data_IF_318629789880
#
_entry.id   IF_318629789880
#
_cell.length_a   1.000
_cell.length_b   1.000
_cell.length_c   1.000
_cell.angle_alpha   90.00
_cell.angle_beta   90.00
_cell.angle_gamma   90.00
#
_symmetry.space_group_name_H-M   'P 1'
#
loop_
_entity.id
_entity.type
_entity.pdbx_description
1 polymer ?
#
# COMPACT_ATOMS: atom_id res chain seq x y z
N UNK A 1 -32.32 45.40 -54.23
CA UNK A 1 -31.35 45.76 -53.07
C UNK A 1 -31.49 45.30 -51.92
N UNK A 2 -30.62 44.00 -51.65
CA UNK A 2 -30.59 42.98 -50.77
C UNK A 2 -29.67 43.60 -49.52
N UNK A 3 -30.37 44.11 -48.69
CA UNK A 3 -29.28 43.84 -47.08
C UNK A 3 -28.76 43.18 -46.76
N UNK A 4 -27.71 43.28 -46.46
CA UNK A 4 -26.95 42.01 -45.90
C UNK A 4 -26.83 42.16 -44.46
N UNK A 5 -27.17 41.40 -43.62
CA UNK A 5 -27.27 40.70 -42.15
C UNK A 5 -25.92 41.86 -41.47
N UNK A 6 -25.77 42.54 -40.71
CA UNK A 6 -24.59 42.64 -39.68
C UNK A 6 -23.65 41.41 -39.19
N UNK A 7 -22.44 41.57 -39.26
CA UNK A 7 -21.76 40.45 -38.55
C UNK A 7 -21.35 40.94 -37.17
N UNK A 8 -21.47 39.98 -36.20
CA UNK A 8 -21.22 40.24 -35.04
C UNK A 8 -19.36 39.48 -35.42
N UNK A 9 -18.76 40.57 -34.38
CA UNK A 9 -17.04 40.14 -34.25
C UNK A 9 -17.15 38.99 -33.24
N UNK A 10 -16.54 37.81 -33.00
CA UNK A 10 -16.75 36.47 -32.32
C UNK A 10 -15.63 37.06 -31.37
N UNK A 11 -15.92 36.93 -30.23
CA UNK A 11 -14.98 37.92 -29.49
C UNK A 11 -13.80 35.88 -28.49
N UNK A 12 -13.18 36.29 -29.63
CA UNK A 12 -12.46 35.04 -29.25
C UNK A 12 -11.67 35.34 -27.94
N UNK A 13 -12.53 34.51 -26.40
CA UNK A 13 -11.35 34.86 -25.64
C UNK A 13 -10.46 33.63 -25.17
N UNK A 14 -9.09 33.86 -26.06
CA UNK A 14 -8.07 33.07 -25.32
C UNK A 14 -7.82 33.23 -23.88
N UNK A 15 -8.34 32.04 -23.51
CA UNK A 15 -8.30 32.22 -21.89
C UNK A 15 -6.38 31.37 -21.73
N UNK A 16 -5.41 31.89 -22.01
CA UNK A 16 -4.20 31.13 -21.41
C UNK A 16 -4.04 30.73 -20.82
N UNK A 17 -4.66 29.87 -20.48
CA UNK A 17 -3.73 28.99 -19.32
C UNK A 17 -2.62 28.74 -19.23
N UNK A 18 -2.33 29.38 -18.26
CA UNK A 18 -0.87 29.85 -17.66
C UNK A 18 -0.76 28.34 -16.94
N UNK A 19 -0.25 27.14 -17.37
CA UNK A 19 0.31 25.70 -17.03
C UNK A 19 1.24 26.37 -16.41
N UNK A 20 1.23 26.19 -15.10
CA UNK A 20 2.44 26.73 -14.27
C UNK A 20 3.68 25.20 -14.58
N UNK A 21 4.68 25.68 -14.66
CA UNK A 21 5.80 24.63 -15.05
C UNK A 21 5.66 23.89 -13.79
N UNK A 22 5.17 22.31 -14.33
CA UNK A 22 5.52 21.18 -13.26
C UNK A 22 7.17 21.58 -13.37
N UNK A 23 7.80 21.51 -12.70
CA UNK A 23 9.21 21.24 -11.93
C UNK A 23 9.40 19.52 -12.39
N UNK A 24 10.03 18.96 -13.01
CA UNK A 24 10.10 17.43 -12.85
C UNK A 24 10.44 17.01 -12.01
N UNK A 25 9.76 16.55 -10.89
CA UNK A 25 10.25 16.13 -9.86
C UNK A 25 11.05 15.01 -9.88
N UNK A 26 11.90 14.54 -8.91
CA UNK A 26 13.29 13.58 -8.71
C UNK A 26 12.51 12.54 -8.54
N UNK A 27 12.77 11.56 -9.82
CA UNK A 27 12.75 10.13 -9.03
C UNK A 27 12.01 9.58 -8.16
N UNK A 28 13.75 9.94 -7.07
CA UNK A 28 13.16 9.86 -5.80
C UNK A 28 12.44 10.27 -5.09
N UNK A 29 12.56 11.41 -5.03
CA UNK A 29 11.21 12.01 -4.05
C UNK A 29 9.96 11.38 -4.69
N UNK A 30 9.14 10.95 -5.77
CA UNK A 30 8.27 10.66 -6.05
C UNK A 30 8.30 9.11 -5.30
N UNK A 31 9.30 8.51 -5.71
CA UNK A 31 9.13 6.90 -5.12
C UNK A 31 9.57 7.29 -3.50
N UNK A 32 9.58 7.79 -2.56
CA UNK A 32 9.80 8.06 -1.49
C UNK A 32 8.02 8.51 -0.71
N UNK A 33 7.29 9.82 -1.69
CA UNK A 33 6.57 9.96 -1.29
C UNK A 33 5.41 8.77 -1.26
N UNK A 34 5.28 8.03 -2.67
CA UNK A 34 4.31 6.77 -3.04
C UNK A 34 4.17 5.81 -1.93
N UNK A 35 6.25 5.35 -1.96
CA UNK A 35 6.47 4.72 -0.56
C UNK A 35 5.52 4.71 0.72
N UNK A 36 5.72 5.77 1.07
CA UNK A 36 5.23 6.22 2.49
C UNK A 36 3.61 6.41 2.78
N UNK A 37 2.63 6.90 1.16
CA UNK A 37 1.15 6.56 1.20
C UNK A 37 1.04 5.51 1.54
N UNK A 38 1.53 4.98 0.41
CA UNK A 38 1.23 3.06 0.52
C UNK A 38 1.82 2.27 1.61
N UNK A 39 2.91 3.11 2.32
CA UNK A 39 3.31 2.03 3.55
C UNK A 39 2.24 2.24 4.64
N UNK A 40 1.88 4.01 5.01
CA UNK A 40 0.65 3.72 5.68
C UNK A 40 -0.19 3.53 5.36
N UNK A 41 -0.85 2.89 4.18
CA UNK A 41 -2.10 1.83 3.95
C UNK A 41 -2.12 0.78 4.64
N UNK A 42 -0.91 0.24 4.24
CA UNK A 42 -0.18 -1.53 4.22
C UNK A 42 -0.78 -0.91 6.66
N UNK A 43 -0.30 0.14 7.00
CA UNK A 43 -0.28 -0.09 8.52
C UNK A 43 -1.46 0.00 9.19
N UNK A 44 -2.34 0.91 8.58
CA UNK A 44 -3.70 1.34 8.35
C UNK A 44 -3.82 -0.01 8.86
N UNK A 45 -4.27 -1.12 7.75
CA UNK A 45 -5.00 -2.06 7.69
C UNK A 45 -4.40 -3.39 8.37
N UNK A 46 -3.27 -2.98 8.72
CA UNK A 46 -2.46 -3.81 9.76
C UNK A 46 -3.24 -3.88 10.93
N UNK A 47 -2.82 -2.31 11.18
CA UNK A 47 -3.85 -2.16 12.99
C UNK A 47 -4.96 -2.90 12.61
N UNK A 48 -5.93 -2.08 11.72
CA UNK A 48 -7.74 -2.43 11.35
C UNK A 48 -7.45 -4.37 11.63
N UNK A 49 -7.35 -5.16 11.15
CA UNK A 49 -6.81 -6.73 10.48
C UNK A 49 -6.71 -6.79 12.48
N UNK A 50 -5.51 -6.26 13.38
CA UNK A 50 -5.05 -6.61 14.25
C UNK A 50 -6.36 -6.66 14.95
N UNK A 51 -6.89 -5.56 15.11
CA UNK A 51 -8.05 -4.64 16.57
C UNK A 51 -9.27 -5.98 16.01
N UNK A 52 -9.16 -6.24 14.22
CA UNK A 52 -10.69 -6.98 14.21
C UNK A 52 -10.71 -8.57 14.84
N UNK A 53 -9.08 -8.59 14.55
CA UNK A 53 -8.93 -10.50 15.00
C UNK A 53 -9.14 -10.26 16.48
N UNK A 54 -8.56 -9.02 17.80
CA UNK A 54 -8.68 -8.95 19.13
C UNK A 54 -10.28 -9.23 19.09
N UNK A 55 -10.64 -8.24 18.56
CA UNK A 55 -12.25 -7.89 18.88
C UNK A 55 -13.03 -9.90 18.60
N UNK A 56 -12.84 -9.92 17.40
CA UNK A 56 -13.19 -11.14 17.40
C UNK A 56 -12.55 -12.21 18.27
N UNK A 57 -11.65 -12.08 18.87
CA UNK A 57 -11.38 -13.11 19.67
C UNK A 57 -12.20 -13.52 20.89
N UNK A 58 -12.48 -12.23 21.15
CA UNK A 58 -13.23 -11.52 22.25
C UNK A 58 -14.74 -11.96 22.40
N UNK A 59 -15.47 -12.15 21.23
CA UNK A 59 -16.65 -12.32 20.90
C UNK A 59 -16.61 -13.44 20.17
N UNK A 60 -15.73 -14.38 20.05
CA UNK A 60 -16.01 -15.83 19.36
C UNK A 60 -16.38 -16.87 20.45
N UNK A 61 -16.33 -17.09 21.34
CA UNK A 61 -17.06 -17.62 22.65
C UNK A 61 -18.33 -17.72 22.87
N UNK A 62 -18.70 -15.98 22.78
CA UNK A 62 -20.39 -15.84 22.87
C UNK A 62 -20.95 -15.69 21.96
N UNK A 63 -20.54 -15.89 20.64
CA UNK A 63 -21.00 -16.21 18.75
C UNK A 63 -21.43 -17.46 18.57
N UNK A 64 -20.21 -17.96 18.96
CA UNK A 64 -20.28 -19.63 19.00
C UNK A 64 -21.01 -20.42 19.63
N UNK A 65 -21.69 -20.46 20.49
CA UNK A 65 -22.15 -20.35 21.65
C UNK A 65 -23.29 -20.13 21.29
N UNK A 66 -23.96 -18.93 20.36
CA UNK A 66 -25.03 -18.52 20.15
C UNK A 66 -25.55 -18.53 18.82
N UNK A 67 -24.70 -18.98 17.80
CA UNK A 67 -25.38 -19.19 16.50
C UNK A 67 -24.76 -20.68 16.13
N UNK A 68 -24.30 -21.39 16.52
CA UNK A 68 -24.01 -22.75 16.39
C UNK A 68 -23.15 -22.84 14.92
N UNK A 69 -22.44 -21.62 14.80
CA UNK A 69 -21.52 -21.25 13.46
C UNK A 69 -20.28 -22.47 13.62
N UNK A 70 -19.99 -22.81 12.42
CA UNK A 70 -18.95 -23.97 12.03
C UNK A 70 -17.97 -23.48 12.27
N UNK A 71 -17.03 -23.35 13.28
CA UNK A 71 -15.82 -23.25 13.93
C UNK A 71 -15.10 -22.97 12.53
N UNK A 72 -14.96 -23.61 11.22
CA UNK A 72 -14.16 -23.48 10.16
C UNK A 72 -14.47 -22.58 8.86
N UNK A 73 -15.70 -21.61 8.90
CA UNK A 73 -15.75 -20.81 8.29
C UNK A 73 -15.36 -19.42 9.09
N UNK A 74 -14.81 -19.07 10.36
CA UNK A 74 -14.35 -17.88 10.51
C UNK A 74 -13.30 -18.14 11.76
N UNK A 75 -12.34 -19.43 10.63
CA UNK A 75 -10.88 -19.89 11.37
C UNK A 75 -10.27 -18.80 11.18
N UNK A 76 -9.14 -18.34 11.91
CA UNK A 76 -7.98 -16.86 12.02
C UNK A 76 -7.09 -17.20 10.43
N UNK A 77 -7.09 -18.56 10.28
CA UNK A 77 -6.60 -19.02 8.93
C UNK A 77 -7.37 -18.16 7.35
N UNK A 78 -8.51 -18.29 8.13
CA UNK A 78 -9.34 -17.78 6.52
C UNK A 78 -8.76 -16.13 6.39
N UNK A 79 -9.12 -15.31 7.42
CA UNK A 79 -8.64 -13.88 7.76
C UNK A 79 -7.10 -13.68 7.34
N UNK A 80 -6.02 -14.58 7.73
CA UNK A 80 -4.55 -14.49 7.19
C UNK A 80 -4.79 -14.29 5.79
N UNK A 81 -4.86 -15.20 4.89
CA UNK A 81 -5.40 -15.73 3.60
C UNK A 81 -5.86 -14.01 2.59
N UNK A 82 -7.07 -14.22 3.05
CA UNK A 82 -7.89 -12.59 2.49
C UNK A 82 -6.55 -11.52 3.07
N UNK A 83 -6.18 -11.54 4.01
CA UNK A 83 -5.08 -10.14 4.48
C UNK A 83 -3.86 -10.36 3.56
N UNK A 84 -3.21 -11.47 3.00
CA UNK A 84 -1.92 -11.54 2.11
C UNK A 84 -2.42 -10.55 0.78
N UNK A 85 -3.70 -10.93 0.40
CA UNK A 85 -4.13 -10.99 -0.63
C UNK A 85 -4.45 -9.35 -1.44
N UNK A 86 -4.91 -8.55 0.12
CA UNK A 86 -4.97 -7.20 0.34
C UNK A 86 -3.32 -6.35 0.04
N UNK A 87 -2.65 -7.54 0.89
CA UNK A 87 -1.31 -6.61 0.71
C UNK A 87 -0.60 -6.72 -0.68
N UNK A 88 -0.82 -7.76 -1.34
CA UNK A 88 -0.55 -8.03 -2.63
C UNK A 88 -1.30 -7.40 -3.77
N UNK A 89 -2.69 -6.39 -3.29
CA UNK A 89 -3.15 -5.84 -4.44
C UNK A 89 -2.68 -4.34 -3.90
N UNK A 90 -2.56 -4.00 -2.86
CA UNK A 90 -1.85 -2.43 -2.30
C UNK A 90 -0.34 -2.34 -3.03
N UNK A 91 0.48 -3.32 -2.48
CA UNK A 91 1.98 -3.61 -3.31
C UNK A 91 1.69 -3.05 -5.15
N UNK A 92 0.59 -3.87 -5.54
CA UNK A 92 0.69 -3.92 -7.22
C UNK A 92 0.60 -2.08 -7.16
N UNK A 93 -0.74 -1.59 -6.98
CA UNK A 93 -1.20 -0.44 -7.14
C UNK A 93 -0.42 0.51 -6.57
N UNK A 94 0.80 0.44 -5.76
CA UNK A 94 2.16 1.40 -5.37
C UNK A 94 3.27 1.03 -6.53
N UNK A 95 3.37 -0.14 -6.92
CA UNK A 95 4.25 0.25 -8.14
C UNK A 95 3.77 0.13 -9.22
N UNK A 96 2.55 0.20 -9.67
CA UNK A 96 1.68 0.59 -10.93
C UNK A 96 1.63 2.06 -10.86
N UNK A 97 0.94 3.27 -9.87
CA UNK A 97 0.76 4.34 -9.57
C UNK A 97 2.70 4.93 -9.97
N UNK A 98 3.62 4.41 -9.18
CA UNK A 98 4.88 5.17 -9.23
C UNK A 98 5.49 4.72 -10.19
N UNK A 99 4.99 3.84 -10.86
CA UNK A 99 5.55 3.84 -12.65
C UNK A 99 5.03 4.94 -13.30
N UNK A 100 3.83 4.64 -13.58
CA UNK A 100 3.47 5.84 -14.34
C UNK A 100 3.46 7.39 -13.98
N UNK A 101 4.07 7.68 -12.45
CA UNK A 101 4.63 9.44 -12.45
C UNK A 101 5.99 9.53 -12.94
N UNK A 102 6.74 8.79 -11.96
CA UNK A 102 8.18 8.38 -12.57
C UNK A 102 8.51 7.89 -13.45
N UNK A 103 7.68 7.09 -14.42
CA UNK A 103 8.08 6.19 -15.73
C UNK A 103 9.25 5.22 -15.90
N UNK A 104 9.41 4.94 -14.71
CA UNK A 104 10.53 3.89 -14.45
C UNK A 104 10.42 2.76 -13.62
N UNK A 105 10.84 1.36 -13.43
CA UNK A 105 9.94 0.31 -12.95
C UNK A 105 10.75 0.65 -11.66
N UNK A 106 12.12 0.94 -11.66
CA UNK A 106 13.01 0.95 -10.50
C UNK A 106 12.49 2.30 -9.24
N UNK A 107 11.72 2.99 -9.73
CA UNK A 107 10.93 4.07 -9.09
C UNK A 107 10.09 2.78 -8.06
N UNK A 108 9.33 2.12 -9.01
CA UNK A 108 8.81 1.26 -8.40
C UNK A 108 8.70 0.11 -6.97
N UNK A 109 9.88 -0.42 -7.63
CA UNK A 109 10.71 -1.19 -6.45
C UNK A 109 11.28 -0.34 -5.24
N UNK A 110 11.78 0.44 -5.36
CA UNK A 110 11.88 1.60 -4.49
C UNK A 110 10.61 1.80 -3.66
N UNK A 111 9.81 2.18 -4.13
CA UNK A 111 8.38 2.98 -3.45
C UNK A 111 7.95 1.51 -3.03
N UNK A 112 7.76 0.31 -3.08
CA UNK A 112 7.73 -0.76 -3.08
C UNK A 112 8.70 -0.75 -1.08
N UNK A 113 9.84 -0.93 -1.70
CA UNK A 113 10.62 -1.40 -0.31
C UNK A 113 10.36 0.01 0.58
N UNK A 114 10.02 1.04 0.38
CA UNK A 114 9.63 1.82 1.92
C UNK A 114 8.55 1.58 2.04
N UNK A 115 7.48 1.29 1.77
CA UNK A 115 6.49 0.52 1.96
C UNK A 115 6.45 -0.54 3.09
N UNK A 116 7.62 -1.50 2.83
CA UNK A 116 7.37 -2.82 3.16
C UNK A 116 8.23 -2.85 4.86
N UNK A 117 8.95 -1.64 4.51
CA UNK A 117 9.96 -1.22 5.62
C UNK A 117 8.66 -0.46 6.41
N UNK A 118 8.08 0.57 5.97
CA UNK A 118 7.09 0.98 7.14
C UNK A 118 6.28 -0.19 7.73
N UNK A 119 5.42 -1.07 6.65
CA UNK A 119 4.79 -2.26 7.33
C UNK A 119 5.43 -3.17 8.43
N UNK A 120 6.83 -3.27 7.97
CA UNK A 120 7.49 -3.97 9.04
C UNK A 120 8.01 -3.45 10.38
N UNK A 121 8.39 -2.03 10.24
CA UNK A 121 8.37 -1.42 11.32
C UNK A 121 7.07 -0.89 11.99
N UNK A 122 5.82 -0.99 11.88
CA UNK A 122 5.27 -1.24 12.53
C UNK A 122 4.87 -2.28 13.01
N UNK A 123 4.73 -3.66 12.44
CA UNK A 123 4.65 -5.00 13.14
C UNK A 123 5.52 -5.19 14.20
N UNK A 124 7.11 -4.97 13.44
CA UNK A 124 8.07 -4.59 14.81
C UNK A 124 7.06 -4.04 16.33
N UNK A 125 6.89 -3.13 16.24
CA UNK A 125 6.48 -1.47 17.17
C UNK A 125 5.34 -2.82 18.41
N UNK A 126 4.53 -2.81 16.94
CA UNK A 126 3.45 -3.73 17.93
C UNK A 126 3.83 -4.78 18.47
N UNK A 127 4.98 -5.71 18.12
CA UNK A 127 5.40 -7.07 18.62
C UNK A 127 5.88 -6.68 20.03
N UNK A 128 6.75 -5.37 19.78
CA UNK A 128 7.84 -5.44 20.70
C UNK A 128 6.65 -4.96 22.30
N UNK A 129 5.61 -4.05 21.95
CA UNK A 129 4.55 -3.88 22.94
C UNK A 129 3.48 -4.65 23.43
N UNK A 130 3.66 -5.40 22.55
CA UNK A 130 2.88 -6.88 23.12
C UNK A 130 3.40 -7.67 23.85
N UNK A 131 4.84 -7.95 23.56
CA UNK A 131 5.73 -8.83 24.45
C UNK A 131 5.94 -8.18 25.81
N UNK A 132 6.12 -6.56 26.00
CA UNK A 132 6.51 -6.03 27.41
C UNK A 132 4.95 -5.79 28.02
N UNK A 133 3.71 -5.76 27.57
CA UNK A 133 2.27 -5.50 27.94
C UNK A 133 2.46 -7.12 28.53
N UNK A 134 2.53 -8.13 27.90
CA UNK A 134 2.75 -9.88 28.15
C UNK A 134 3.32 -9.87 29.41
N UNK A 135 4.51 -9.85 29.59
CA UNK A 135 5.86 -9.89 30.40
C UNK A 135 5.74 -9.34 31.35
N UNK A 136 4.64 -8.03 31.40
CA UNK A 136 4.28 -7.20 33.04
C UNK A 136 3.19 -8.19 33.16
N UNK A 137 2.03 -8.91 32.46
CA UNK A 137 1.03 -9.57 33.36
C UNK A 137 1.46 -10.73 33.70
N UNK A 138 2.42 -11.05 33.24
CA UNK A 138 2.84 -12.77 33.29
C UNK A 138 3.62 -13.20 34.21
N UNK A 139 4.42 -11.67 34.62
CA UNK A 139 5.62 -12.35 35.67
C UNK A 139 7.07 -12.85 34.70
N UNK A 140 6.92 -13.82 33.71
CA UNK A 140 7.60 -14.63 33.31
C UNK A 140 8.89 -13.89 32.45
N UNK A 141 10.12 -14.57 32.62
CA UNK A 141 11.22 -13.98 31.58
C UNK A 141 10.82 -14.13 29.89
N UNK A 142 11.00 -12.88 29.57
CA UNK A 142 10.77 -12.50 28.33
C UNK A 142 11.33 -12.78 26.76
N UNK A 143 12.37 -13.44 27.42
CA UNK A 143 13.47 -14.01 26.39
C UNK A 143 12.92 -14.83 25.28
N UNK A 144 12.24 -16.00 26.06
CA UNK A 144 11.85 -16.91 24.89
C UNK A 144 10.65 -16.72 23.79
N UNK A 145 9.62 -15.64 24.61
CA UNK A 145 8.73 -15.09 23.90
C UNK A 145 9.32 -14.03 22.33
N UNK A 146 10.38 -13.35 23.37
CA UNK A 146 11.30 -12.19 22.41
C UNK A 146 11.76 -13.44 20.94
N UNK A 147 12.52 -14.74 21.60
CA UNK A 147 13.41 -15.15 20.13
C UNK A 147 12.02 -15.70 19.45
N UNK A 148 11.20 -16.37 19.98
CA UNK A 148 9.80 -17.00 18.63
C UNK A 148 9.23 -15.65 18.18
N UNK A 149 9.27 -14.67 18.83
CA UNK A 149 8.74 -13.29 17.89
C UNK A 149 9.80 -12.57 16.61
N UNK A 150 10.76 -12.45 17.44
CA UNK A 150 12.36 -12.02 16.72
C UNK A 150 11.73 -12.72 15.12
N UNK A 151 11.57 -14.02 15.19
CA UNK A 151 12.27 -15.51 14.30
C UNK A 151 10.88 -14.74 13.32
N UNK A 152 9.64 -14.66 14.08
CA UNK A 152 8.51 -14.47 13.12
C UNK A 152 8.67 -12.93 12.68
N UNK A 153 9.08 -11.85 12.85
CA UNK A 153 9.62 -10.63 12.54
C UNK A 153 10.87 -10.73 11.50
N UNK A 154 11.53 -11.98 11.14
CA UNK A 154 12.67 -12.08 10.15
C UNK A 154 12.16 -12.41 8.95
N UNK A 155 11.05 -13.69 9.46
CA UNK A 155 10.58 -14.47 8.38
C UNK A 155 9.36 -13.01 7.82
N UNK A 156 8.86 -12.54 8.65
CA UNK A 156 7.55 -11.70 7.81
C UNK A 156 8.27 -10.71 7.07
N UNK A 157 9.51 -9.78 7.45
CA UNK A 157 10.23 -9.17 6.76
C UNK A 157 11.21 -9.96 5.34
N UNK A 158 11.30 -10.77 5.55
CA UNK A 158 11.75 -11.52 4.11
C UNK A 158 10.96 -11.49 3.40
N UNK A 159 9.34 -12.26 3.30
CA UNK A 159 8.54 -12.43 2.98
C UNK A 159 8.10 -11.09 2.14
N UNK A 160 7.49 -9.86 3.27
CA UNK A 160 6.91 -8.43 2.55
C UNK A 160 7.68 -8.27 1.79
N UNK A 161 9.05 -7.97 2.15
CA UNK A 161 10.50 -7.54 1.16
C UNK A 161 10.37 -8.00 -0.32
N UNK A 162 10.60 -9.50 -0.20
CA UNK A 162 10.63 -10.19 -1.18
C UNK A 162 9.19 -10.15 -2.61
N UNK A 163 8.09 -10.73 -1.50
CA UNK A 163 6.99 -10.05 -2.14
C UNK A 163 6.64 -8.92 -2.53
N UNK A 164 6.58 -7.71 -1.91
CA UNK A 164 6.53 -6.51 -2.01
C UNK A 164 7.50 -5.66 -3.46
N UNK A 165 8.66 -6.32 -3.20
CA UNK A 165 9.07 -6.00 -4.42
C UNK A 165 9.13 -6.50 -5.65
N UNK A 166 8.75 -7.48 -5.68
CA UNK A 166 8.34 -8.58 -6.65
C UNK A 166 6.91 -8.18 -7.25
N UNK A 167 6.03 -8.02 -6.70
CA UNK A 167 4.46 -7.82 -6.71
C UNK A 167 4.19 -6.03 -7.45
N UNK A 168 5.53 -5.07 -6.93
CA UNK A 168 5.68 -3.82 -7.01
C UNK A 168 6.40 -2.99 -8.53
N UNK A 169 7.09 -4.38 -8.83
CA UNK A 169 7.95 -4.34 -10.21
C UNK A 169 6.82 -5.34 -11.23
N UNK A 170 6.40 -5.99 -11.13
CA UNK A 170 5.17 -6.16 -11.84
C UNK A 170 4.32 -4.98 -12.23
N UNK A 171 3.48 -4.54 -11.38
CA UNK A 171 2.51 -3.49 -11.46
C UNK A 171 3.27 -2.00 -12.25
N UNK A 172 4.74 -2.40 -11.89
CA UNK A 172 5.47 -1.12 -12.90
C UNK A 172 5.75 -1.42 -14.33
N UNK A 173 6.08 -2.65 -14.84
CA UNK A 173 6.23 -3.39 -15.86
C UNK A 173 4.77 -3.28 -16.75
N UNK A 174 3.89 -3.96 -16.16
CA UNK A 174 2.19 -3.61 -16.60
C UNK A 174 2.05 -2.01 -17.09
N UNK A 175 2.59 -1.51 -16.17
CA UNK A 175 2.36 0.45 -16.68
C UNK A 175 2.97 0.71 -17.40
N UNK A 176 4.67 0.30 -17.70
CA UNK A 176 5.30 0.56 -19.00
C UNK A 176 4.82 0.06 -20.32
N UNK A 177 4.22 -1.24 -20.69
CA UNK A 177 3.64 -1.71 -21.22
C UNK A 177 2.42 -1.10 -22.17
N UNK A 178 1.58 -0.39 -21.03
CA UNK A 178 0.36 -0.21 -21.17
C UNK A 178 0.84 1.74 -21.88
N UNK A 179 1.36 2.35 -21.97
CA UNK A 179 2.17 3.60 -21.68
C UNK A 179 2.18 3.72 -23.68
N UNK A 180 1.56 4.53 -24.04
CA UNK A 180 2.09 5.23 -25.35
C UNK A 180 3.78 4.94 -25.72
N UNK A 181 3.78 4.66 -27.27
CA UNK A 181 5.23 4.46 -27.53
C UNK A 181 5.07 6.25 -27.84
N UNK A 182 6.42 6.61 -27.24
CA UNK A 182 6.91 7.96 -27.19
C UNK A 182 6.73 8.25 -28.91
N UNK A 183 5.82 9.13 -29.33
CA UNK A 183 5.82 10.04 -30.27
C UNK A 183 7.19 10.57 -30.70
N UNK A 184 8.24 10.31 -30.76
CA UNK A 184 9.15 11.37 -31.18
C UNK A 184 9.43 12.42 -31.85
N UNK A 185 8.67 13.67 -31.63
CA UNK A 185 8.69 14.83 -32.47
C UNK A 185 10.24 15.32 -32.49
N UNK A 186 10.84 14.43 -33.90
CA UNK A 186 11.94 15.58 -33.96
C UNK A 186 12.32 16.80 -33.84
N UNK A 187 13.53 17.33 -33.62
CA UNK A 187 13.17 18.81 -33.08
C UNK A 187 13.07 19.70 -34.10
#
# INVERSE_FOLDING_TARGET
MQQLPPQEPAFSSHSTCTSLPLRPLSTKKIALKYGLVFGAILVLRYLIGNAVIVAFSQASPQFIATYHLSFIMISPRNLQITTVLLDWIIYFLAGFFVARRARQVTASVIACIWASLCYTLAGVVTGISVIAVLSLLAGRDSGYLFSVRLHFIVMFLLLHFGMGTSIGALGGLLEKNMAPPRTITPP
#
